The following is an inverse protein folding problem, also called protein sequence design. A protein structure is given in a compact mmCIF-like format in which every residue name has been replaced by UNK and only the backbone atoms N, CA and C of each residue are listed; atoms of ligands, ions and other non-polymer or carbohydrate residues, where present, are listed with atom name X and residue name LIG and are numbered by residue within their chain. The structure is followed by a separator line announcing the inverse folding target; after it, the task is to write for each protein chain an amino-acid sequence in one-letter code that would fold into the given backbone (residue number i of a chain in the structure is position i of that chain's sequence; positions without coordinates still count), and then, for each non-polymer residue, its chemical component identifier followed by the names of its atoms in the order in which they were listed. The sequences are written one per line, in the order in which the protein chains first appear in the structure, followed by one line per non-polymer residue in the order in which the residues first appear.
data_IF_898877035447
#
_entry.id   IF_898877035447
#
_cell.length_a   1.000
_cell.length_b   1.000
_cell.length_c   1.000
_cell.angle_alpha   90.00
_cell.angle_beta   90.00
_cell.angle_gamma   90.00
#
_symmetry.space_group_name_H-M   'P 1'
#
loop_
_entity.id
_entity.type
_entity.pdbx_description
1 polymer ?
#
# COMPACT_ATOMS: atom_id res chain seq x y z
N UNK A 1 -14.15 5.71 7.42
CA UNK A 1 -12.88 4.93 7.89
C UNK A 1 -13.35 4.78 9.41
N UNK A 2 -13.44 3.61 10.10
CA UNK A 2 -13.46 3.64 11.71
C UNK A 2 -12.99 4.92 12.33
N UNK A 3 -13.20 5.12 13.52
CA UNK A 3 -12.56 5.90 14.42
C UNK A 3 -11.56 5.27 15.14
N UNK A 4 -11.75 3.88 15.59
CA UNK A 4 -10.75 3.24 15.88
C UNK A 4 -9.56 2.96 15.37
N UNK A 5 -9.82 2.65 13.89
CA UNK A 5 -8.62 2.20 12.62
C UNK A 5 -7.14 2.88 13.14
N UNK A 6 -6.43 2.52 13.46
CA UNK A 6 -5.27 3.16 13.86
C UNK A 6 -4.37 3.59 12.35
N UNK A 7 -3.42 4.87 12.75
CA UNK A 7 -3.94 5.55 11.64
C UNK A 7 -1.66 5.42 11.49
N UNK A 8 -1.62 5.57 10.34
CA UNK A 8 -0.17 6.38 9.86
C UNK A 8 0.41 7.71 10.31
N UNK A 9 1.22 8.07 10.11
CA UNK A 9 2.69 7.04 9.39
C UNK A 9 2.91 6.22 10.82
N UNK A 10 4.02 5.81 9.75
CA UNK A 10 5.22 4.04 10.47
C UNK A 10 5.88 4.73 11.19
N UNK A 11 5.60 4.97 12.42
CA UNK A 11 6.36 5.48 13.63
C UNK A 11 7.93 5.13 13.72
N UNK A 12 8.05 3.31 13.27
CA UNK A 12 9.59 2.83 12.90
C UNK A 12 10.19 3.55 11.97
N UNK A 13 9.60 3.56 10.60
CA UNK A 13 10.43 4.11 9.44
C UNK A 13 9.28 4.68 8.53
N UNK A 14 9.41 6.11 8.78
CA UNK A 14 7.87 6.87 8.10
C UNK A 14 8.00 6.97 6.49
N UNK A 15 8.96 6.77 6.17
CA UNK A 15 9.61 6.29 4.42
C UNK A 15 8.85 4.98 4.21
N UNK A 16 8.05 4.05 5.09
CA UNK A 16 7.04 3.17 4.16
C UNK A 16 5.71 3.46 5.11
N UNK A 17 4.74 4.28 4.02
CA UNK A 17 3.80 4.42 4.00
C UNK A 17 2.50 2.96 4.92
N UNK A 18 1.73 3.47 6.23
CA UNK A 18 0.82 2.18 6.51
C UNK A 18 -0.37 3.07 6.85
N UNK A 19 -1.35 2.72 7.05
CA UNK A 19 -1.28 0.84 6.68
C UNK A 19 -1.12 0.80 4.99
N UNK A 20 -1.10 -0.66 4.85
CA UNK A 20 -1.47 -0.85 3.20
C UNK A 20 -2.56 -1.01 2.82
N UNK A 21 -3.31 -1.35 2.97
CA UNK A 21 -4.72 -1.37 2.65
C UNK A 21 -5.82 -0.97 3.74
N UNK A 22 -7.16 -1.23 2.99
CA UNK A 22 -8.50 -1.19 3.93
C UNK A 22 -9.63 -2.30 3.59
N UNK A 23 -10.00 -2.85 4.62
CA UNK A 23 -11.36 -3.90 4.42
C UNK A 23 -12.18 -3.80 5.81
N UNK A 24 -13.45 -4.54 5.23
CA UNK A 24 -14.40 -4.37 6.05
C UNK A 24 -14.13 -4.86 7.91
N UNK A 25 -14.57 -4.04 8.67
CA UNK A 25 -14.21 -4.30 9.88
C UNK A 25 -14.66 -3.91 11.12
N UNK A 26 -16.45 -3.32 10.90
CA UNK A 26 -16.92 -2.40 11.56
C UNK A 26 -18.31 -3.08 11.39
N UNK A 27 -18.85 -3.71 12.37
CA UNK A 27 -19.90 -4.48 12.56
C UNK A 27 -20.41 -5.65 11.98
N UNK A 28 -19.16 -6.47 11.87
CA UNK A 28 -19.06 -7.70 11.37
C UNK A 28 -19.49 -8.92 11.92
N UNK A 29 -20.67 -9.44 11.81
CA UNK A 29 -21.52 -10.81 11.44
C UNK A 29 -20.44 -11.92 11.31
N UNK A 30 -20.09 -12.71 12.69
CA UNK A 30 -19.28 -13.82 12.80
C UNK A 30 -19.58 -15.14 13.60
N UNK A 31 -18.54 -16.29 13.64
CA UNK A 31 -19.47 -17.18 14.15
C UNK A 31 -19.06 -16.61 15.87
N UNK A 32 -19.30 -17.38 16.79
CA UNK A 32 -19.09 -17.07 18.21
C UNK A 32 -19.00 -18.46 19.02
N UNK A 33 -18.13 -18.46 20.23
CA UNK A 33 -18.76 -19.48 21.21
C UNK A 33 -19.77 -19.67 22.02
N UNK A 34 -19.92 -20.73 22.12
CA UNK A 34 -21.19 -21.25 23.21
C UNK A 34 -20.51 -20.47 24.50
N UNK A 35 -19.20 -20.66 24.61
CA UNK A 35 -18.83 -20.45 26.02
C UNK A 35 -18.53 -18.69 26.55
N UNK A 36 -18.78 -18.32 25.49
CA UNK A 36 -18.54 -16.95 25.74
C UNK A 36 -20.15 -16.15 25.65
N UNK A 37 -20.55 -15.44 26.51
CA UNK A 37 -21.66 -14.13 26.32
C UNK A 37 -21.43 -12.96 25.10
N UNK A 38 -22.74 -12.91 24.47
CA UNK A 38 -22.13 -12.19 23.38
C UNK A 38 -21.70 -10.21 24.29
N UNK A 39 -21.90 -10.29 25.02
CA UNK A 39 -21.19 -8.82 25.60
C UNK A 39 -20.33 -8.61 26.44
N UNK A 40 -19.97 -10.01 26.59
CA UNK A 40 -18.58 -10.59 27.69
C UNK A 40 -18.67 -9.89 28.85
N UNK A 41 -19.92 -10.07 29.48
CA UNK A 41 -20.20 -9.15 30.94
C UNK A 41 -20.97 -10.53 31.48
N UNK A 42 -20.67 -10.47 32.94
CA UNK A 42 -20.97 -11.91 34.16
C UNK A 42 -22.10 -11.92 33.90
N UNK A 43 -22.97 -11.08 34.21
CA UNK A 43 -24.53 -11.01 33.76
C UNK A 43 -25.20 -11.43 33.02
N UNK A 44 -24.41 -11.55 31.42
CA UNK A 44 -24.75 -11.53 30.14
C UNK A 44 -24.77 -13.25 30.05
N UNK A 45 -26.02 -14.11 30.71
CA UNK A 45 -26.35 -15.72 30.04
C UNK A 45 -26.70 -15.97 28.70
N UNK A 46 -27.10 -15.07 28.05
CA UNK A 46 -26.96 -15.54 26.31
C UNK A 46 -25.68 -16.25 25.75
N UNK A 47 -26.37 -17.40 25.10
CA UNK A 47 -25.28 -18.44 24.00
C UNK A 47 -26.03 -17.65 22.70
N UNK A 48 -24.89 -17.44 21.71
CA UNK A 48 -25.40 -17.39 20.56
C UNK A 48 -24.42 -17.89 19.43
N UNK A 49 -24.79 -18.34 18.04
CA UNK A 49 -23.43 -18.68 17.29
C UNK A 49 -22.92 -17.75 16.53
N UNK A 50 -23.68 -16.56 16.35
CA UNK A 50 -22.99 -15.59 16.10
C UNK A 50 -23.22 -14.29 16.36
N UNK A 51 -22.54 -13.51 16.54
CA UNK A 51 -22.03 -12.16 17.19
C UNK A 51 -21.34 -11.30 16.29
N UNK A 52 -21.93 -10.05 16.39
CA UNK A 52 -21.49 -8.23 15.55
C UNK A 52 -19.99 -7.69 16.61
N UNK A 53 -19.10 -8.55 15.44
CA UNK A 53 -17.74 -7.58 16.76
C UNK A 53 -17.54 -6.26 15.55
N UNK A 54 -16.75 -5.60 16.20
CA UNK A 54 -15.98 -4.28 15.61
C UNK A 54 -14.48 -4.43 15.85
N UNK A 55 -13.90 -4.08 14.55
CA UNK A 55 -11.92 -4.52 14.90
C UNK A 55 -11.52 -4.32 13.71
N UNK A 56 -9.77 -3.59 13.84
CA UNK A 56 -8.50 -4.49 12.41
C UNK A 56 -8.64 -5.57 12.47
N UNK A 57 -9.14 -6.56 13.98
CA UNK A 57 -9.55 -8.24 13.86
C UNK A 57 -10.25 -8.24 13.21
N UNK A 58 -11.49 -7.92 13.33
CA UNK A 58 -11.97 -8.36 11.59
C UNK A 58 -11.96 -7.66 10.33
N UNK A 59 -11.27 -6.64 10.18
CA UNK A 59 -10.71 -6.48 8.51
C UNK A 59 -9.73 -7.43 8.52
N UNK A 60 -8.47 -7.96 8.98
CA UNK A 60 -7.82 -9.10 8.91
C UNK A 60 -8.10 -10.15 8.30
N UNK A 61 -9.20 -10.72 8.50
CA UNK A 61 -9.52 -11.77 8.40
C UNK A 61 -10.12 -11.91 6.66
N UNK A 62 -10.52 -10.95 6.67
CA UNK A 62 -11.07 -10.57 5.15
C UNK A 62 -10.65 -10.83 4.11
N UNK A 63 -9.03 -9.88 4.37
CA UNK A 63 -7.80 -9.81 3.77
C UNK A 63 -6.97 -11.24 3.62
N UNK A 64 -6.96 -11.96 4.71
CA UNK A 64 -6.20 -12.89 4.70
C UNK A 64 -7.00 -14.02 3.74
N UNK A 65 -8.34 -14.39 3.65
CA UNK A 65 -8.72 -15.44 2.92
C UNK A 65 -9.29 -14.74 1.31
N UNK A 66 -8.60 -13.78 0.89
CA UNK A 66 -8.48 -12.75 0.00
C UNK A 66 -6.88 -13.56 -1.04
N UNK A 67 -6.05 -13.43 0.33
CA UNK A 67 -4.58 -13.54 0.03
C UNK A 67 -4.68 -15.00 -0.39
N UNK A 68 -5.28 -15.85 0.45
CA UNK A 68 -5.67 -17.54 0.15
C UNK A 68 -5.99 -18.01 -1.22
N UNK A 69 -6.88 -17.31 -1.67
CA UNK A 69 -7.77 -17.39 -3.03
C UNK A 69 -6.95 -17.12 -4.12
N UNK A 70 -5.99 -15.53 -3.88
CA UNK A 70 -5.22 -15.37 -4.75
C UNK A 70 -4.13 -16.08 -5.25
N UNK A 71 -3.35 -16.97 -3.86
CA UNK A 71 -2.33 -17.86 -4.06
C UNK A 71 -3.13 -19.43 -4.43
N UNK A 72 -3.87 -19.18 -4.62
CA UNK A 72 -4.67 -20.93 -5.05
C UNK A 72 -4.69 -20.40 -6.72
N UNK A 73 -4.82 -19.07 -6.79
CA UNK A 73 -5.18 -18.96 -7.99
C UNK A 73 -3.60 -18.62 -9.10
N UNK A 74 -2.82 -18.04 -8.32
CA UNK A 74 -1.63 -17.51 -8.55
C UNK A 74 -0.54 -18.61 -7.64
N UNK A 75 -0.40 -20.04 -7.82
CA UNK A 75 0.40 -20.43 -6.67
C UNK A 75 2.01 -20.13 -7.17
N UNK A 76 2.66 -19.55 -7.83
CA UNK A 76 3.99 -18.95 -7.72
C UNK A 76 4.05 -17.86 -7.52
N UNK A 77 2.95 -16.88 -7.18
CA UNK A 77 3.21 -15.38 -6.83
C UNK A 77 3.53 -15.33 -5.28
N UNK A 78 4.63 -14.73 -4.60
CA UNK A 78 5.31 -14.18 -4.07
C UNK A 78 4.40 -13.48 -3.08
N UNK A 79 4.71 -13.71 -1.33
CA UNK A 79 3.36 -12.55 -0.54
C UNK A 79 3.68 -11.14 -1.04
N UNK A 80 4.98 -10.65 -1.50
CA UNK A 80 5.21 -10.00 -1.69
C UNK A 80 4.18 -9.06 -3.76
N UNK A 81 3.76 -10.16 -4.00
CA UNK A 81 3.20 -10.10 -5.64
C UNK A 81 1.64 -10.07 -4.86
N UNK A 82 1.50 -11.03 -4.08
CA UNK A 82 -0.25 -10.87 -3.63
C UNK A 82 -0.35 -9.60 -2.87
N UNK A 83 0.43 -9.22 -2.11
CA UNK A 83 0.39 -7.55 -1.60
C UNK A 83 0.40 -6.63 -2.77
N UNK A 84 1.40 -6.77 -3.65
CA UNK A 84 1.02 -5.46 -4.40
C UNK A 84 -0.37 -5.74 -5.71
N UNK A 85 -0.68 -7.00 -5.90
CA UNK A 85 -1.73 -6.59 -6.25
C UNK A 85 -2.93 -6.26 -5.50
N UNK A 86 -3.02 -6.64 -4.04
CA UNK A 86 -3.92 -6.03 -3.53
C UNK A 86 -4.41 -4.80 -3.69
N UNK A 87 -3.05 -4.04 -3.18
CA UNK A 87 -2.70 -2.59 -2.98
C UNK A 87 -2.98 -1.93 -4.20
N UNK A 88 -2.50 -2.02 -5.60
CA UNK A 88 -2.35 -1.42 -6.34
C UNK A 88 -4.13 -1.23 -6.98
N UNK A 89 -4.56 -2.65 -7.00
CA UNK A 89 -6.07 -2.45 -7.51
C UNK A 89 -6.93 -2.46 -6.81
N UNK A 90 -6.55 -1.50 -5.61
CA UNK A 90 -7.78 -1.21 -5.06
C UNK A 90 -8.11 0.26 -4.69
N UNK A 91 -9.38 0.69 -4.46
CA UNK A 91 -10.14 1.97 -4.54
C UNK A 91 -10.32 3.08 -3.53
N UNK A 92 -9.91 4.11 -3.86
CA UNK A 92 -10.34 5.18 -2.85
C UNK A 92 -11.69 5.75 -2.85
N UNK A 93 -12.67 4.87 -3.95
CA UNK A 93 -13.65 5.75 -3.72
C UNK A 93 -14.93 4.69 -3.01
N UNK A 94 -15.35 5.50 -2.55
CA UNK A 94 -16.78 4.59 -1.91
C UNK A 94 -17.66 4.08 -2.82
N UNK A 95 -18.88 3.44 -2.80
CA UNK A 95 -20.03 2.85 -3.68
C UNK A 95 -20.73 3.73 -4.52
N UNK A 96 -20.86 5.04 -3.94
CA UNK A 96 -21.52 6.07 -4.68
C UNK A 96 -20.43 6.85 -5.74
N UNK A 97 -18.92 6.66 -5.84
CA UNK A 97 -18.19 7.27 -6.50
C UNK A 97 -17.43 8.13 -5.84
N UNK A 98 -17.99 8.80 -4.80
CA UNK A 98 -17.03 9.71 -3.90
C UNK A 98 -15.91 9.26 -2.92
N UNK A 99 -15.06 10.15 -2.79
CA UNK A 99 -14.16 9.77 -2.02
C UNK A 99 -13.99 8.90 -1.08
N UNK A 100 -13.40 8.11 0.24
CA UNK A 100 -13.47 7.39 1.55
C UNK A 100 -13.62 8.16 2.48
N UNK A 101 -14.38 8.58 3.46
CA UNK A 101 -14.50 9.59 3.79
C UNK A 101 -13.63 8.86 5.48
N UNK A 102 -13.52 9.77 6.32
CA UNK A 102 -13.24 9.09 7.44
C UNK A 102 -14.39 9.16 8.92
N UNK A 103 -14.61 8.90 10.26
CA UNK A 103 -15.23 9.06 10.82
C UNK A 103 -15.88 10.15 11.17
N UNK A 104 -15.37 11.78 10.79
CA UNK A 104 -15.80 12.91 11.12
C UNK A 104 -16.53 13.50 9.59
N UNK A 105 -16.44 12.78 9.01
CA UNK A 105 -16.78 13.24 7.14
C UNK A 105 -15.96 13.45 6.56
N UNK A 106 -14.73 13.96 6.82
CA UNK A 106 -13.98 14.46 5.91
C UNK A 106 -13.34 12.99 5.09
N UNK A 107 -12.82 13.73 4.20
CA UNK A 107 -12.00 12.66 3.00
C UNK A 107 -10.84 12.31 3.81
N UNK A 108 -10.76 10.68 3.63
CA UNK A 108 -9.87 10.18 3.88
C UNK A 108 -8.36 10.18 3.42
N UNK A 109 -7.53 10.03 4.24
CA UNK A 109 -6.17 10.26 3.75
C UNK A 109 -5.38 8.91 3.84
N UNK A 110 -4.19 8.65 3.25
CA UNK A 110 -3.68 6.95 2.71
C UNK A 110 -3.15 6.74 3.96
N UNK A 111 -2.84 7.76 5.48
CA UNK A 111 -2.27 7.21 6.29
C UNK A 111 -3.77 6.55 7.14
N UNK A 112 -4.57 6.75 6.45
CA UNK A 112 -6.08 5.85 7.36
C UNK A 112 -6.68 4.77 6.41
N UNK A 113 -6.60 4.61 4.90
CA UNK A 113 -6.75 3.43 4.18
C UNK A 113 -5.73 2.67 3.60
N UNK A 114 -4.71 3.61 3.66
CA UNK A 114 -3.18 3.03 2.69
C UNK A 114 -3.74 3.04 1.26
N UNK A 115 -3.61 2.05 0.58
CA UNK A 115 -4.08 1.83 -0.67
C UNK A 115 -5.30 2.72 -1.18
N UNK A 116 -6.20 1.81 -0.09
CA UNK A 116 -7.92 1.91 -0.37
C UNK A 116 -8.20 0.68 -0.06
N UNK A 117 -9.69 0.63 -0.34
CA UNK A 117 -10.59 -0.45 0.06
C UNK A 117 -10.04 -1.18 -1.14
N UNK A 118 -10.09 -3.04 -0.49
CA UNK A 118 -9.47 -3.94 -1.41
C UNK A 118 -10.30 -4.29 -2.50
N UNK A 119 -10.29 -4.73 -3.60
CA UNK A 119 -10.80 -5.04 -4.52
C UNK A 119 -10.51 -6.48 -5.01
N UNK A 120 -11.36 -7.51 -4.80
CA UNK A 120 -10.58 -9.28 -4.76
C UNK A 120 -10.95 -9.43 -5.75
N UNK A 121 -12.00 -9.07 -7.12
CA UNK A 121 -11.88 -9.62 -8.38
C UNK A 121 -10.80 -9.31 -9.03
N UNK A 122 -10.40 -7.82 -8.95
CA UNK A 122 -9.58 -6.95 -10.07
C UNK A 122 -8.22 -7.33 -9.03
N UNK A 123 -7.81 -7.66 -8.03
CA UNK A 123 -6.77 -8.27 -7.37
C UNK A 123 -6.22 -9.51 -8.12
N UNK A 124 -6.98 -10.01 -8.87
CA UNK A 124 -6.86 -11.61 -9.40
C UNK A 124 -5.81 -11.37 -10.57
N UNK A 125 -6.16 -10.15 -11.59
CA UNK A 125 -5.82 -9.95 -12.60
C UNK A 125 -5.02 -8.34 -12.57
N UNK A 126 -4.15 -7.87 -11.73
CA UNK A 126 -3.33 -6.65 -11.61
C UNK A 126 -2.95 -6.02 -13.07
N UNK A 127 -2.78 -6.94 -13.80
CA UNK A 127 -1.61 -6.25 -15.15
C UNK A 127 -0.01 -6.24 -14.49
N UNK A 128 -0.08 -5.19 -13.70
CA UNK A 128 1.50 -5.24 -12.69
C UNK A 128 1.49 -5.46 -11.50
N UNK A 129 2.97 -6.06 -10.91
CA UNK A 129 3.03 -6.16 -9.91
C UNK A 129 4.94 -5.50 -9.27
N UNK A 130 4.57 -4.74 -8.43
CA UNK A 130 5.92 -4.55 -7.48
C UNK A 130 6.65 -5.93 -6.76
N UNK A 131 7.19 -6.57 -7.47
CA UNK A 131 7.80 -7.90 -6.34
C UNK A 131 9.17 -7.59 -6.00
N UNK A 132 9.35 -8.55 -4.99
CA UNK A 132 10.75 -7.69 -4.02
C UNK A 132 11.16 -9.50 -3.44
N UNK A 133 12.39 -9.79 -3.71
CA UNK A 133 13.30 -10.98 -3.27
C UNK A 133 13.46 -10.56 -1.68
N UNK A 134 13.81 -11.44 -1.30
CA UNK A 134 14.58 -11.65 0.45
C UNK A 134 15.58 -10.67 0.24
N UNK A 135 16.32 -10.35 -0.61
CA UNK A 135 17.42 -9.58 -0.65
C UNK A 135 17.24 -7.97 -0.83
N UNK A 136 16.15 -7.34 -1.47
CA UNK A 136 15.78 -6.27 -1.64
C UNK A 136 15.17 -6.21 0.35
N UNK A 137 14.83 -6.62 0.97
CA UNK A 137 14.22 -7.01 2.54
C UNK A 137 15.64 -6.48 3.75
N UNK A 138 16.78 -7.71 3.14
CA UNK A 138 17.89 -7.58 3.88
C UNK A 138 18.81 -6.07 3.19
N UNK A 139 18.83 -5.77 1.98
CA UNK A 139 19.00 -4.37 2.07
C UNK A 139 18.21 -3.03 2.29
N UNK A 140 16.87 -3.37 2.55
CA UNK A 140 16.04 -2.34 3.18
C UNK A 140 16.38 -2.11 5.39
N UNK A 141 16.85 -3.55 5.43
CA UNK A 141 17.81 -3.46 6.88
C UNK A 141 18.95 -3.01 7.25
N UNK A 142 19.88 -3.08 6.42
CA UNK A 142 21.14 -2.51 6.00
C UNK A 142 20.65 -0.68 6.56
N UNK A 143 20.09 -0.28 5.40
CA UNK A 143 19.62 0.72 5.73
C UNK A 143 19.04 1.52 6.89
N UNK A 144 18.22 0.54 7.96
CA UNK A 144 18.12 0.43 9.08
C UNK A 144 19.09 0.05 10.19
N UNK A 145 20.28 -0.50 10.10
CA UNK A 145 21.59 -0.34 10.45
C UNK A 145 20.71 -2.19 11.39
N UNK A 146 19.89 -2.44 10.93
CA UNK A 146 19.69 -3.71 11.77
C UNK A 146 20.09 -4.73 10.96
N UNK A 147 20.92 -5.77 11.25
CA UNK A 147 21.70 -7.03 10.58
C UNK A 147 20.35 -8.12 11.09
N UNK A 148 19.56 -9.15 10.41
CA UNK A 148 18.89 -9.86 10.97
C UNK A 148 19.42 -11.24 10.16
N UNK A 149 20.14 -11.62 9.33
CA UNK A 149 21.14 -12.48 8.71
C UNK A 149 22.43 -12.47 8.47
N UNK A 150 23.16 -13.08 9.53
CA UNK A 150 24.82 -12.71 9.30
C UNK A 150 25.42 -13.72 8.50
N UNK A 151 24.82 -14.01 7.57
CA UNK A 151 25.46 -14.38 6.10
C UNK A 151 25.13 -13.22 5.35
N UNK A 152 24.22 -12.58 5.42
CA UNK A 152 24.03 -11.39 4.30
C UNK A 152 24.94 -10.17 5.23
N UNK A 153 26.19 -9.44 4.17
CA UNK A 153 27.04 -8.31 4.48
C UNK A 153 26.61 -7.52 3.28
N UNK A 154 26.26 -6.15 4.47
CA UNK A 154 25.59 -4.86 3.39
C UNK A 154 26.42 -4.31 2.77
N UNK A 155 26.21 -3.64 1.56
CA UNK A 155 26.82 -3.01 0.63
C UNK A 155 27.78 -2.13 1.24
N UNK A 156 28.90 -1.60 1.08
CA UNK A 156 29.68 -0.24 1.37
C UNK A 156 28.50 0.90 0.98
N UNK A 157 28.03 0.98 -0.17
CA UNK A 157 27.06 1.91 -0.28
C UNK A 157 25.35 1.11 -0.18
N UNK A 158 25.01 1.63 1.08
CA UNK A 158 23.54 1.07 1.43
C UNK A 158 22.78 1.88 0.24
N UNK A 159 21.80 0.98 -0.30
CA UNK A 159 20.42 2.01 -0.81
C UNK A 159 19.60 2.64 0.30
N UNK A 160 19.22 3.98 0.10
CA UNK A 160 18.10 4.18 0.91
C UNK A 160 16.71 3.39 1.13
N UNK A 161 16.21 3.60 2.24
CA UNK A 161 15.08 2.65 2.76
C UNK A 161 14.04 3.01 2.15
N UNK A 162 13.97 3.48 1.02
CA UNK A 162 12.31 3.95 0.43
C UNK A 162 12.85 3.43 -0.79
N UNK A 163 13.95 2.93 -1.27
CA UNK A 163 14.12 1.92 -2.58
C UNK A 163 13.82 0.98 -2.77
N UNK A 164 13.29 0.00 -1.39
CA UNK A 164 12.20 -1.16 -1.07
C UNK A 164 11.58 -0.71 -1.86
N UNK A 165 11.24 -2.15 -2.98
CA UNK A 165 10.00 -2.03 -4.37
C UNK A 165 8.73 -2.41 -3.87
N UNK A 166 8.25 -0.88 -2.77
CA UNK A 166 6.92 -0.87 -2.37
C UNK A 166 5.92 -0.87 -2.90
N UNK A 167 4.14 -1.28 -3.30
CA UNK A 167 3.25 -0.79 -4.02
C UNK A 167 3.04 0.83 -3.60
N UNK A 168 3.51 1.48 -2.67
CA UNK A 168 3.60 2.90 -2.37
C UNK A 168 5.19 3.21 -2.32
N UNK A 169 4.92 5.23 -2.43
CA UNK A 169 5.89 6.15 -2.57
C UNK A 169 5.61 6.74 -1.03
N UNK A 170 6.62 6.36 -0.02
CA UNK A 170 6.81 7.63 1.32
C UNK A 170 8.02 7.88 1.75
N UNK A 171 7.86 9.33 1.32
CA UNK A 171 9.30 9.88 1.53
C UNK A 171 8.91 11.24 2.58
N UNK A 172 9.76 11.00 3.91
CA UNK A 172 9.64 12.23 4.90
C UNK A 172 10.77 13.10 4.97
N UNK A 173 10.80 14.06 5.62
CA UNK A 173 11.52 15.50 6.20
C UNK A 173 12.77 15.58 4.96
N UNK A 174 12.35 15.72 3.49
CA UNK A 174 12.54 16.25 2.19
C UNK A 174 12.73 17.94 2.65
N UNK A 175 14.58 18.35 2.65
CA UNK A 175 14.84 19.77 2.68
C UNK A 175 14.35 20.26 1.53
N UNK A 176 13.73 21.84 1.83
CA UNK A 176 13.06 22.91 0.60
C UNK A 176 13.63 22.53 -0.46
N UNK A 177 13.66 23.07 -1.71
CA UNK A 177 14.36 22.98 -2.88
C UNK A 177 15.19 22.09 -3.02
N UNK A 178 15.45 20.86 -2.14
CA UNK A 178 16.26 19.74 -2.32
C UNK A 178 14.96 18.54 -3.19
N UNK A 179 15.85 17.42 -3.99
CA UNK A 179 15.14 16.50 -4.40
C UNK A 179 15.63 15.61 -3.84
N UNK A 180 14.87 13.86 -3.59
CA UNK A 180 14.93 12.60 -3.45
C UNK A 180 14.83 11.80 -4.69
N UNK A 181 15.37 10.71 -5.38
CA UNK A 181 15.00 9.86 -6.49
C UNK A 181 15.10 8.77 -6.00
N UNK A 182 13.59 7.81 -6.34
CA UNK A 182 13.71 6.51 -5.66
C UNK A 182 13.68 5.81 -7.25
N UNK A 183 13.95 4.56 -7.00
CA UNK A 183 13.66 3.32 -8.11
C UNK A 183 12.50 2.59 -7.87
N UNK A 184 11.91 2.24 -8.61
CA UNK A 184 11.05 1.06 -9.04
C UNK A 184 11.04 0.36 -9.68
N UNK A 185 10.59 -1.29 -9.99
CA UNK A 185 10.49 -1.78 -10.66
C UNK A 185 9.15 -2.62 -10.74
N UNK A 186 8.45 -3.17 -11.80
CA UNK A 186 7.16 -3.53 -12.55
C UNK A 186 7.56 -4.95 -13.34
N UNK A 187 6.85 -6.03 -12.95
CA UNK A 187 6.96 -6.86 -13.48
C UNK A 187 5.58 -6.99 -14.15
N UNK A 188 5.21 -7.33 -15.13
CA UNK A 188 4.13 -7.75 -15.93
C UNK A 188 3.53 -9.31 -15.61
N UNK A 189 2.62 -9.51 -15.10
CA UNK A 189 1.71 -10.47 -14.81
C UNK A 189 0.54 -10.54 -16.08
N UNK A 190 0.52 -9.78 -16.22
CA UNK A 190 -0.68 -9.65 -17.31
C UNK A 190 -0.29 -10.23 -18.82
N UNK A 191 -0.98 -9.83 -20.04
CA UNK A 191 -0.91 -10.09 -21.17
C UNK A 191 0.30 -9.40 -21.85
N UNK A 192 0.88 -10.21 -22.51
CA UNK A 192 2.32 -9.54 -23.09
C UNK A 192 1.67 -8.58 -24.32
N UNK A 193 3.04 -7.52 -24.80
CA UNK A 193 2.88 -6.57 -25.68
C UNK A 193 1.74 -5.59 -25.06
N UNK A 194 1.64 -5.22 -24.00
CA UNK A 194 0.77 -4.18 -23.34
C UNK A 194 1.94 -3.02 -22.98
N UNK A 195 1.17 -1.81 -23.32
CA UNK A 195 1.50 -0.52 -22.68
C UNK A 195 1.35 0.29 -22.42
N UNK A 196 2.07 0.47 -20.71
CA UNK A 196 1.09 1.46 -19.56
C UNK A 196 1.60 2.83 -20.21
N UNK A 197 0.64 3.47 -19.72
CA UNK A 197 0.94 5.04 -19.37
C UNK A 197 0.75 5.46 -18.17
N UNK A 198 1.55 6.18 -17.72
CA UNK A 198 1.44 7.09 -16.52
C UNK A 198 0.79 8.08 -16.33
N UNK A 199 0.12 8.09 -15.11
CA UNK A 199 -0.96 9.40 -14.70
C UNK A 199 -0.52 9.71 -13.28
N UNK A 200 -0.53 11.03 -13.12
CA UNK A 200 0.22 11.15 -11.78
C UNK A 200 -1.07 12.65 -11.07
N UNK A 201 -1.03 12.55 -9.93
CA UNK A 201 -2.06 13.74 -9.15
C UNK A 201 -1.14 14.20 -7.94
N UNK A 202 -0.55 14.97 -8.08
CA UNK A 202 0.45 15.59 -7.65
C UNK A 202 0.14 15.87 -6.00
N UNK A 203 0.98 15.50 -4.81
CA UNK A 203 0.66 15.94 -3.73
C UNK A 203 0.97 17.37 -3.52
N UNK A 204 -0.10 18.01 -2.88
CA UNK A 204 0.28 19.63 -2.56
C UNK A 204 1.43 20.34 -2.13
N UNK A 205 2.04 21.39 -2.99
CA UNK A 205 3.85 21.89 -2.90
C UNK A 205 4.74 21.29 -2.76
N UNK A 206 4.48 19.58 -3.82
CA UNK A 206 5.28 18.56 -4.53
C UNK A 206 5.57 18.93 -6.10
N UNK A 207 6.16 18.36 -6.44
CA UNK A 207 6.57 18.12 -7.73
C UNK A 207 7.27 16.58 -7.41
N UNK A 208 6.46 15.69 -8.83
CA UNK A 208 6.88 14.31 -9.30
C UNK A 208 7.11 14.27 -10.19
N UNK A 209 8.31 14.01 -10.60
CA UNK A 209 8.39 13.42 -12.20
C UNK A 209 9.47 11.92 -12.20
N UNK A 210 8.48 11.15 -12.90
CA UNK A 210 8.52 9.89 -13.36
C UNK A 210 8.83 9.72 -14.80
N UNK A 211 10.32 8.80 -14.97
CA UNK A 211 10.74 8.10 -15.67
C UNK A 211 11.05 6.82 -16.02
N UNK A 212 11.10 6.38 -17.13
CA UNK A 212 10.22 6.92 -18.44
C UNK A 212 8.25 6.91 -18.22
N UNK A 213 7.76 7.95 -18.97
CA UNK A 213 6.51 8.24 -19.00
C UNK A 213 5.42 6.54 -19.09
N UNK A 214 6.08 6.11 -20.18
CA UNK A 214 5.74 5.06 -20.79
C UNK A 214 6.33 3.52 -20.47
N UNK A 215 5.99 2.28 -20.45
CA UNK A 215 6.08 1.11 -19.81
C UNK A 215 5.88 0.38 -20.75
N UNK A 216 6.56 -0.48 -21.66
CA UNK A 216 6.19 -1.82 -22.72
C UNK A 216 6.91 -2.57 -22.62
N UNK A 217 5.73 -3.89 -22.24
CA UNK A 217 6.23 -5.16 -21.90
C UNK A 217 5.80 -6.38 -23.15
N UNK A 218 6.34 -7.11 -23.85
CA UNK A 218 6.42 -7.53 -25.00
C UNK A 218 5.88 -9.05 -24.56
N UNK A 219 6.29 -9.40 -23.01
CA UNK A 219 5.98 -11.03 -22.50
C UNK A 219 5.67 -10.77 -21.22
N UNK A 220 5.59 -11.65 -20.60
CA UNK A 220 4.77 -12.72 -19.03
C UNK A 220 6.31 -12.79 -18.61
N UNK A 221 6.34 -12.02 -17.38
CA UNK A 221 7.44 -11.82 -16.28
C UNK A 221 8.31 -10.85 -16.83
N UNK A 222 8.55 -9.85 -17.73
CA UNK A 222 9.18 -9.04 -18.15
C UNK A 222 9.00 -7.79 -17.13
N UNK A 223 10.56 -7.36 -16.79
CA UNK A 223 10.71 -5.93 -15.98
C UNK A 223 10.99 -4.75 -16.68
N UNK A 224 10.29 -4.15 -16.21
CA UNK A 224 10.38 -2.52 -16.11
C UNK A 224 10.85 -1.73 -14.77
N UNK A 225 12.25 -0.83 -15.29
CA UNK A 225 12.85 -0.03 -14.54
C UNK A 225 12.35 1.50 -14.66
N UNK A 226 11.35 1.96 -13.58
CA UNK A 226 11.26 3.70 -13.48
C UNK A 226 12.14 4.81 -12.25
N UNK A 227 12.22 5.64 -12.37
CA UNK A 227 12.85 6.42 -11.37
C UNK A 227 12.20 7.55 -11.18
N UNK A 228 11.57 7.93 -9.71
CA UNK A 228 10.60 8.71 -8.99
C UNK A 228 11.52 9.74 -8.43
N UNK A 229 11.34 10.82 -8.82
CA UNK A 229 12.08 12.18 -8.87
C UNK A 229 10.90 13.08 -7.73
N UNK A 230 11.13 13.36 -6.33
CA UNK A 230 10.63 14.27 -5.72
C UNK A 230 10.84 15.40 -4.92
N UNK A 231 10.63 16.27 -5.16
CA UNK A 231 11.02 18.09 -4.72
C UNK A 231 9.86 18.26 -3.98
N UNK A 232 10.61 18.98 -2.92
CA UNK A 232 9.96 19.43 -2.30
C UNK A 232 10.01 21.69 -2.72
N UNK A 233 8.50 22.27 -2.93
CA UNK A 233 8.64 23.22 -3.43
C UNK A 233 9.26 24.43 -2.25
N UNK A 234 9.70 25.78 -2.48
CA UNK A 234 9.67 26.48 -1.71
C UNK A 234 8.66 27.25 -0.73
N UNK A 235 7.73 27.15 -1.74
CA UNK A 235 6.05 27.23 -1.21
C UNK A 235 5.49 26.54 -0.42
N UNK A 236 6.44 25.41 0.44
CA UNK A 236 5.54 24.54 1.30
C UNK A 236 5.11 25.10 2.29
N UNK A 237 4.03 25.62 2.96
CA UNK A 237 3.70 26.52 4.23
C UNK A 237 3.41 25.51 5.17
N UNK A 238 3.41 24.12 5.43
CA UNK A 238 3.06 23.09 6.21
C UNK A 238 4.10 22.41 6.55
N UNK A 239 5.19 22.81 6.99
CA UNK A 239 5.87 21.82 7.24
C UNK A 239 5.93 20.79 8.54
N UNK A 240 7.04 19.66 8.02
CA UNK A 240 6.65 18.17 9.12
C UNK A 240 5.09 17.85 8.44
N UNK A 241 4.22 18.59 7.89
CA UNK A 241 3.03 17.40 7.50
C UNK A 241 3.31 16.66 5.92
N UNK A 242 2.43 15.83 6.31
CA UNK A 242 2.03 14.92 4.95
C UNK A 242 1.43 15.46 4.17
N UNK A 243 2.06 15.55 3.23
CA UNK A 243 0.71 15.76 1.71
C UNK A 243 1.17 14.47 0.91
N UNK A 244 -0.06 14.19 0.37
CA UNK A 244 -0.56 13.20 -0.28
C UNK A 244 -1.03 13.12 -2.26
N UNK A 245 -0.61 12.06 -2.74
CA UNK A 245 -0.72 12.14 -3.65
C UNK A 245 -0.77 10.98 -4.40
N UNK A 246 -1.20 10.57 -5.86
CA UNK A 246 -0.91 9.04 -6.28
C UNK A 246 -0.16 9.16 -7.30
N UNK A 247 0.32 8.02 -8.55
CA UNK A 247 0.65 7.77 -9.16
C UNK A 247 0.02 6.13 -9.73
N UNK A 248 -0.16 6.09 -11.23
CA UNK A 248 -1.38 5.43 -12.11
C UNK A 248 -0.54 4.82 -13.30
N UNK A 249 0.27 3.49 -13.32
CA UNK A 249 0.13 2.76 -14.93
C UNK A 249 -1.61 2.47 -15.21
N UNK A 250 -1.44 2.55 -16.58
CA UNK A 250 -2.59 2.15 -17.53
C UNK A 250 -2.31 1.99 -18.79
N UNK A 251 -2.89 0.51 -19.39
CA UNK A 251 -2.86 0.25 -20.64
C UNK A 251 -4.85 0.18 -21.02
N UNK A 252 -5.17 0.82 -20.59
CA UNK A 252 -6.65 0.82 -21.07
C UNK A 252 -7.76 0.22 -19.99
N UNK A 253 -7.29 -0.82 -19.60
CA UNK A 253 -8.05 -1.90 -19.02
C UNK A 253 -7.58 -2.30 -17.46
N UNK A 254 -5.97 -2.25 -17.18
CA UNK A 254 -5.53 -2.25 -15.87
C UNK A 254 -5.44 -0.88 -15.44
N UNK A 255 -5.57 -0.77 -13.93
CA UNK A 255 -5.18 0.66 -13.49
C UNK A 255 -4.22 0.19 -12.64
N UNK A 256 -2.62 0.50 -11.93
CA UNK A 256 -1.86 -0.15 -11.29
C UNK A 256 -0.97 0.99 -10.52
N UNK A 257 -2.40 1.44 -9.45
CA UNK A 257 -2.27 2.55 -8.41
C UNK A 257 -1.51 2.48 -7.23
N UNK A 258 -0.62 3.58 -7.00
CA UNK A 258 0.66 3.30 -5.73
C UNK A 258 -0.02 5.07 -4.68
N UNK A 259 -0.10 5.29 -4.14
CA UNK A 259 0.16 5.76 -3.11
C UNK A 259 0.98 6.71 -3.44
N UNK A 260 1.29 8.00 -2.83
CA UNK A 260 2.29 9.20 -2.59
C UNK A 260 2.38 9.68 -1.20
N UNK A 261 2.71 9.55 -0.32
CA UNK A 261 3.04 10.36 1.09
C UNK A 261 4.32 11.10 1.23
N UNK A 262 4.39 12.61 1.51
CA UNK A 262 5.42 13.48 1.36
C UNK A 262 5.55 14.57 2.15
N UNK A 263 6.73 14.38 3.14
CA UNK A 263 6.84 15.92 3.93
C UNK A 263 8.50 16.49 4.27
N UNK A 264 7.98 17.38 3.85
CA UNK A 264 9.12 18.42 4.10
C UNK A 264 9.42 18.54 5.43
N UNK A 265 10.86 18.79 5.95
CA UNK A 265 11.80 19.25 6.59
C UNK A 265 11.60 20.84 7.28
#
# INVERSE_FOLDING_TARGET
MSPFSSKGPNNVDPNILKPDITAPGLNILATWSDASSPLKLPEDRRVVKYNMQSGTSMSCPHVSAVIALLKSIHPDWSSVAIRSALMTTSTINNVVGKPITNATGDDANPFEYGAGHFRPSRAVDPGLIYDATYTYYLLYLCSQNISLDSSFNCPEKVPEASNLNYPSLAIANINLGSSRTVRRVLTNVGKGNSTYVLAVRLPPGYVIDIVPKTLRFSKLGEKRKFNITVRAESSVERRNEFAFGWYTWTDGVHAVRSPIAVSSA
#
